data_IF_240045029591
#
_entry.id   IF_240045029591
#
_cell.length_a   1.000
_cell.length_b   1.000
_cell.length_c   1.000
_cell.angle_alpha   90.00
_cell.angle_beta   90.00
_cell.angle_gamma   90.00
#
_symmetry.space_group_name_H-M   'P 1'
#
loop_
_entity.id
_entity.type
_entity.pdbx_description
1 polymer ?
#
# COMPACT_ATOMS: atom_id res chain seq x y z
N UNK A 1 -14.11 -25.78 7.02
CA UNK A 1 -13.73 -25.06 8.04
C UNK A 1 -12.32 -24.46 8.19
N UNK A 2 -11.04 -25.34 7.58
CA UNK A 2 -9.49 -25.27 7.08
C UNK A 2 -9.45 -24.77 6.29
N UNK A 3 -10.13 -25.09 5.44
CA UNK A 3 -9.75 -24.06 4.32
C UNK A 3 -9.92 -22.98 3.73
N UNK A 4 -10.95 -21.88 4.44
CA UNK A 4 -11.16 -20.62 4.40
C UNK A 4 -9.91 -19.74 5.18
N UNK A 5 -9.58 -20.13 6.20
CA UNK A 5 -8.66 -19.65 7.05
C UNK A 5 -7.07 -20.01 6.50
N UNK A 6 -6.73 -21.38 5.52
CA UNK A 6 -5.66 -21.01 4.52
C UNK A 6 -5.80 -19.86 3.73
N UNK A 7 -6.56 -20.07 3.06
CA UNK A 7 -7.20 -19.28 1.95
C UNK A 7 -6.83 -17.62 2.68
N UNK A 8 -7.39 -17.62 2.91
CA UNK A 8 -7.28 -15.94 4.07
C UNK A 8 -5.34 -15.49 4.72
N UNK A 9 -4.72 -17.05 5.29
CA UNK A 9 -3.27 -17.04 5.71
C UNK A 9 -2.69 -16.66 4.36
N UNK A 10 -2.98 -17.35 3.21
CA UNK A 10 -2.60 -17.08 1.71
C UNK A 10 -2.04 -15.55 1.85
N UNK A 11 -3.43 -15.14 1.35
CA UNK A 11 -3.70 -13.43 1.06
C UNK A 11 -2.71 -12.30 2.22
N UNK A 12 -2.91 -13.30 3.39
CA UNK A 12 -2.35 -12.44 4.54
C UNK A 12 -0.65 -12.20 4.44
N UNK A 13 -0.28 -13.12 3.61
CA UNK A 13 1.13 -13.05 3.37
C UNK A 13 1.37 -12.62 2.02
N UNK A 14 0.83 -12.86 1.02
CA UNK A 14 1.09 -11.94 -0.27
C UNK A 14 1.19 -10.08 0.40
N UNK A 15 0.00 -9.78 1.10
CA UNK A 15 -0.32 -8.43 1.59
C UNK A 15 1.48 -8.19 2.45
N UNK A 16 1.85 -8.76 3.16
CA UNK A 16 3.32 -9.08 4.02
C UNK A 16 3.91 -8.57 3.33
N UNK A 17 4.19 -9.35 1.86
CA UNK A 17 5.15 -9.35 1.46
C UNK A 17 5.30 -7.77 0.66
N UNK A 18 4.15 -7.54 -0.04
CA UNK A 18 4.45 -6.08 -0.38
C UNK A 18 4.22 -5.51 0.21
N UNK A 19 4.23 -5.23 1.44
CA UNK A 19 4.37 -4.22 2.78
C UNK A 19 5.99 -4.60 2.63
N UNK A 20 6.70 -5.62 2.63
CA UNK A 20 7.56 -5.62 2.95
C UNK A 20 8.66 -4.60 1.99
N UNK A 21 8.19 -5.28 0.50
CA UNK A 21 8.87 -4.50 -0.67
C UNK A 21 8.57 -3.07 -0.50
N UNK A 22 7.64 -2.56 -0.37
CA UNK A 22 7.10 -1.11 0.15
C UNK A 22 8.39 -0.38 0.53
N UNK A 23 8.83 -0.71 1.95
CA UNK A 23 9.48 -0.75 3.14
C UNK A 23 11.19 -0.87 2.30
N UNK A 24 11.03 -1.56 1.95
CA UNK A 24 12.94 -2.09 1.22
C UNK A 24 12.89 -0.73 0.29
N UNK A 25 11.80 -0.77 -0.35
CA UNK A 25 11.88 0.94 -1.65
C UNK A 25 12.33 1.85 -1.11
N UNK A 26 11.49 2.21 -0.12
CA UNK A 26 11.43 3.53 0.75
C UNK A 26 13.01 3.92 1.54
N UNK A 27 13.93 2.06 2.13
CA UNK A 27 14.79 2.67 2.59
C UNK A 27 16.22 3.02 1.55
N UNK A 28 15.73 2.32 0.31
CA UNK A 28 16.85 2.53 -0.67
C UNK A 28 17.08 3.73 -1.36
N UNK A 29 15.71 4.62 -1.10
CA UNK A 29 15.65 6.31 -1.73
C UNK A 29 16.72 6.90 -0.54
N UNK A 30 16.44 6.69 0.94
CA UNK A 30 17.65 6.87 1.75
C UNK A 30 18.98 7.08 1.93
N UNK A 31 19.46 5.42 1.35
CA UNK A 31 20.60 5.20 1.16
C UNK A 31 21.16 5.82 -0.43
N UNK A 32 19.85 6.20 -1.26
CA UNK A 32 21.07 6.27 -3.05
C UNK A 32 20.92 7.89 -2.94
N UNK A 33 19.31 8.67 -2.19
CA UNK A 33 19.55 10.32 -2.33
C UNK A 33 20.15 10.90 -0.84
N UNK A 34 20.11 10.59 -0.03
CA UNK A 34 21.05 11.00 1.34
C UNK A 34 20.12 11.80 2.47
N UNK A 35 18.48 11.66 1.35
CA UNK A 35 17.49 12.54 2.31
C UNK A 35 16.28 11.03 2.44
N UNK A 36 16.23 11.03 4.13
CA UNK A 36 15.35 10.41 4.90
C UNK A 36 13.81 10.73 4.57
N UNK A 37 12.88 10.17 5.11
CA UNK A 37 11.65 10.78 5.18
C UNK A 37 11.17 11.44 6.27
N UNK A 38 10.26 11.93 6.52
CA UNK A 38 10.35 12.84 7.77
C UNK A 38 9.08 12.01 8.70
N UNK A 39 8.89 10.80 8.41
CA UNK A 39 8.50 9.53 9.30
C UNK A 39 9.16 8.31 8.77
N UNK A 40 8.89 7.35 9.66
CA UNK A 40 9.37 5.81 9.47
C UNK A 40 8.79 5.26 8.44
N UNK A 41 9.98 4.50 7.54
CA UNK A 41 9.51 4.06 6.31
C UNK A 41 8.54 3.15 6.55
N UNK A 42 8.22 2.29 7.78
CA UNK A 42 7.34 1.47 7.69
C UNK A 42 6.30 1.95 7.87
N UNK A 43 6.03 3.17 8.46
CA UNK A 43 4.85 3.74 8.84
C UNK A 43 3.76 4.46 7.17
N UNK A 44 4.63 4.72 6.47
CA UNK A 44 4.74 5.10 5.05
C UNK A 44 4.78 3.62 4.51
N UNK A 45 5.04 3.26 4.67
CA UNK A 45 4.54 1.55 3.43
C UNK A 45 3.25 1.36 3.98
N UNK A 46 2.99 0.93 5.22
CA UNK A 46 0.98 0.67 5.86
C UNK A 46 0.38 1.95 5.39
N UNK A 47 0.66 2.86 5.32
CA UNK A 47 -0.21 4.24 4.51
C UNK A 47 -0.46 3.50 3.14
N UNK A 48 0.44 3.83 2.25
CA UNK A 48 0.66 3.05 1.08
C UNK A 48 -0.42 1.71 0.41
N UNK A 49 0.31 0.94 1.61
CA UNK A 49 -0.79 -0.79 1.14
C UNK A 49 -1.67 0.29 1.62
N UNK A 50 -2.64 0.50 2.79
CA UNK A 50 -3.86 0.83 3.06
C UNK A 50 -4.88 1.87 2.02
N UNK A 51 -4.42 2.73 0.85
CA UNK A 51 -4.47 3.31 0.24
C UNK A 51 -5.00 2.35 -0.81
N UNK A 52 -4.20 1.46 -0.95
CA UNK A 52 -4.88 0.34 -2.37
C UNK A 52 -5.51 -0.61 -1.77
N UNK A 53 -5.90 -1.15 -0.25
CA UNK A 53 -6.54 -1.94 0.25
C UNK A 53 -8.44 -1.09 0.08
N UNK A 54 -8.05 -0.16 0.57
CA UNK A 54 -8.91 1.01 0.86
C UNK A 54 -9.66 0.99 -0.48
N UNK A 55 -8.90 1.22 -2.10
CA UNK A 55 -9.47 1.16 -2.80
C UNK A 55 -10.08 -0.32 -3.15
N UNK A 56 -9.64 -1.34 -3.22
CA UNK A 56 -10.23 -2.51 -3.50
C UNK A 56 -11.43 -3.01 -2.82
N UNK A 57 -11.27 -2.30 -1.51
CA UNK A 57 -12.31 -2.86 -0.67
C UNK A 57 -13.79 -1.92 -0.86
N UNK A 58 -13.65 -0.66 -1.44
CA UNK A 58 -14.22 0.00 -2.49
C UNK A 58 -15.21 -0.27 -3.56
N UNK A 59 -14.08 -0.83 -4.56
CA UNK A 59 -14.68 -1.06 -5.80
C UNK A 59 -15.53 -2.71 -5.61
N UNK A 60 -15.03 -3.35 -4.43
CA UNK A 60 -15.89 -4.85 -4.14
C UNK A 60 -17.35 -4.39 -4.03
N UNK A 61 -17.59 -3.36 -2.48
CA UNK A 61 -18.49 -2.88 -2.22
C UNK A 61 -19.71 -2.06 -2.73
N UNK A 62 -19.11 -1.52 -4.01
CA UNK A 62 -19.75 -0.84 -5.09
C UNK A 62 -20.47 -1.66 -6.31
N UNK A 63 -20.32 -2.84 -6.13
CA UNK A 63 -20.34 -4.07 -7.33
C UNK A 63 -19.36 -3.81 -8.29
N UNK A 64 -18.51 -3.20 -8.39
CA UNK A 64 -17.79 -3.28 -9.52
C UNK A 64 -17.61 -1.80 -9.95
N UNK A 65 -18.55 -0.69 -9.73
CA UNK A 65 -18.58 1.10 -10.09
C UNK A 65 -17.90 1.75 -9.95
N UNK A 66 -16.95 2.04 -8.93
CA UNK A 66 -15.82 2.53 -8.96
C UNK A 66 -14.54 2.03 -8.99
N UNK A 67 -14.00 2.60 -10.24
CA UNK A 67 -12.54 1.70 -10.49
C UNK A 67 -11.50 1.86 -9.89
N UNK A 68 -10.57 1.33 -8.68
CA UNK A 68 -9.63 0.93 -7.85
C UNK A 68 -8.49 1.98 -8.47
N UNK A 69 -8.17 2.26 -9.51
CA UNK A 69 -7.25 3.54 -10.30
C UNK A 69 -7.92 4.97 -10.99
N UNK A 70 -9.37 5.27 -10.93
CA UNK A 70 -10.21 6.48 -10.11
C UNK A 70 -8.97 7.47 -9.34
N UNK A 71 -9.17 8.70 -10.40
CA UNK A 71 -8.07 9.52 -9.85
C UNK A 71 -6.65 9.34 -9.34
N UNK A 72 -6.17 8.46 -9.97
CA UNK A 72 -4.77 7.82 -9.25
C UNK A 72 -3.72 9.00 -9.19
N UNK A 73 -3.55 9.69 -9.97
CA UNK A 73 -2.63 11.15 -10.25
C UNK A 73 -3.50 11.86 -9.11
N UNK A 74 -4.49 12.05 -8.79
CA UNK A 74 -4.81 12.95 -7.30
C UNK A 74 -4.47 12.28 -6.13
N UNK A 75 -4.65 11.02 -6.19
CA UNK A 75 -4.27 10.28 -5.05
C UNK A 75 -2.58 10.10 -5.14
N UNK A 76 -2.19 10.31 -5.78
CA UNK A 76 -0.58 9.83 -5.84
C UNK A 76 0.20 11.51 -5.37
N UNK A 77 -0.33 12.40 -6.39
CA UNK A 77 -0.24 13.63 -5.90
C UNK A 77 0.08 14.30 -4.30
N UNK A 78 -1.63 13.93 -3.54
CA UNK A 78 -1.63 13.70 -2.07
C UNK A 78 -0.60 12.88 -1.25
N UNK A 79 -1.00 11.71 -1.37
CA UNK A 79 0.55 11.26 -0.77
C UNK A 79 1.58 11.14 -0.97
N UNK A 80 2.43 11.66 -2.50
CA UNK A 80 3.78 12.01 -2.68
C UNK A 80 4.08 13.54 -2.26
N UNK A 81 3.21 14.12 -1.82
CA UNK A 81 3.44 15.35 -1.03
C UNK A 81 3.40 15.17 0.91
N UNK A 82 3.09 13.77 0.95
CA UNK A 82 4.02 13.36 2.63
C UNK A 82 5.52 12.83 2.82
N UNK A 83 5.76 12.39 1.50
CA UNK A 83 7.13 11.84 1.27
C UNK A 83 8.22 12.86 0.99
N UNK A 84 7.28 14.19 0.97
CA UNK A 84 9.16 15.01 0.48
C UNK A 84 10.19 14.88 0.05
#
# INVERSE_FOLDING_TARGET
>A
MFEQDRLQSRINQLFERIETQLRQVLRERKLREGKGFPVDESILAAQLLGQVEGSLNRFVRSNFKYKPTANFDDYWRLLSAELG
#
